data_IF_800322900032
#
_entry.id   IF_800322900032
#
_cell.length_a   1.000
_cell.length_b   1.000
_cell.length_c   1.000
_cell.angle_alpha   90.00
_cell.angle_beta   90.00
_cell.angle_gamma   90.00
#
_symmetry.space_group_name_H-M   'P 1'
#
loop_
_entity.id
_entity.type
_entity.pdbx_description
1 polymer ?
#
# COMPACT_ATOMS: atom_id res chain seq x y z
N UNK A 1 -29.30 -24.09 -24.14
CA UNK A 1 -28.12 -24.18 -22.56
C UNK A 1 -28.47 -22.86 -21.74
N UNK A 2 -29.27 -22.94 -20.77
CA UNK A 2 -29.39 -21.87 -19.69
C UNK A 2 -27.82 -21.09 -19.06
N UNK A 3 -27.14 -20.05 -19.29
CA UNK A 3 -25.89 -19.53 -18.77
C UNK A 3 -26.47 -18.66 -17.41
N UNK A 4 -26.63 -19.99 -16.28
CA UNK A 4 -26.61 -19.21 -15.42
C UNK A 4 -26.16 -17.90 -15.10
N UNK A 5 -26.11 -16.79 -15.17
CA UNK A 5 -25.41 -15.81 -14.22
C UNK A 5 -25.03 -15.83 -12.88
N UNK A 6 -24.09 -16.20 -12.52
CA UNK A 6 -23.71 -16.16 -10.87
C UNK A 6 -24.03 -14.54 -10.55
N UNK A 7 -24.87 -14.28 -9.40
CA UNK A 7 -25.72 -13.38 -8.69
C UNK A 7 -24.25 -13.12 -7.77
N UNK A 8 -23.31 -12.13 -7.21
CA UNK A 8 -22.01 -12.02 -6.95
C UNK A 8 -23.04 -10.53 -5.94
N UNK A 9 -23.67 -10.69 -5.04
CA UNK A 9 -24.27 -9.96 -3.89
C UNK A 9 -23.44 -8.85 -3.95
N UNK A 10 -24.00 -7.62 -4.01
CA UNK A 10 -23.01 -6.21 -4.19
C UNK A 10 -22.55 -6.14 -2.48
N UNK A 11 -21.30 -6.16 -2.64
CA UNK A 11 -20.59 -6.10 -1.44
C UNK A 11 -20.52 -4.56 -0.75
N UNK A 12 -21.49 -4.79 0.74
CA UNK A 12 -22.32 -3.78 2.01
C UNK A 12 -21.31 -3.03 1.53
N UNK A 13 -20.70 -2.05 1.10
CA UNK A 13 -19.85 -1.16 1.72
C UNK A 13 -19.50 -0.87 3.51
N UNK A 14 -18.94 -1.66 3.89
CA UNK A 14 -18.66 -1.24 5.60
C UNK A 14 -17.87 0.08 5.17
N UNK A 15 -18.24 0.70 5.37
CA UNK A 15 -17.89 2.50 5.39
C UNK A 15 -16.68 2.18 6.70
N UNK A 16 -15.64 2.51 5.87
CA UNK A 16 -14.16 2.49 7.55
C UNK A 16 -14.80 2.67 8.29
N UNK A 17 -14.34 2.16 10.02
CA UNK A 17 -15.40 2.79 11.08
C UNK A 17 -14.38 3.90 11.56
N UNK A 18 -14.89 5.10 11.92
CA UNK A 18 -14.11 5.57 12.68
C UNK A 18 -12.33 5.53 13.48
N UNK A 19 -12.95 4.30 14.06
CA UNK A 19 -11.62 4.05 14.70
C UNK A 19 -10.47 3.57 13.63
N UNK A 20 -11.15 2.89 12.22
CA UNK A 20 -9.59 2.65 11.51
C UNK A 20 -8.84 4.07 11.37
N UNK A 21 -10.15 5.11 11.15
CA UNK A 21 -9.22 6.55 10.28
C UNK A 21 -8.58 7.01 11.90
N UNK A 22 -8.96 6.88 13.05
CA UNK A 22 -7.69 7.13 14.30
C UNK A 22 -6.82 6.11 14.44
N UNK A 23 -7.23 5.03 14.15
CA UNK A 23 -5.63 4.13 13.85
C UNK A 23 -4.78 4.42 12.79
N UNK A 24 -4.73 5.11 11.58
CA UNK A 24 -3.88 5.44 10.97
C UNK A 24 -3.24 7.20 10.46
N UNK A 25 -4.41 7.92 11.61
CA UNK A 25 -4.12 9.34 11.88
C UNK A 25 -3.45 9.28 12.97
N UNK A 26 -3.64 8.36 13.49
CA UNK A 26 -2.63 8.36 14.89
C UNK A 26 -1.15 7.77 14.31
N UNK A 27 -0.91 6.66 14.20
CA UNK A 27 0.23 6.23 13.22
C UNK A 27 1.33 7.19 12.45
N UNK A 28 0.36 8.19 11.65
CA UNK A 28 0.99 8.87 10.66
C UNK A 28 1.34 9.93 12.11
N UNK A 29 0.79 10.51 12.54
CA UNK A 29 1.18 11.55 13.60
C UNK A 29 2.04 11.30 14.48
N UNK A 30 2.44 9.54 14.88
CA UNK A 30 3.99 8.77 15.54
C UNK A 30 4.96 9.52 14.58
N UNK A 31 4.44 8.68 13.45
CA UNK A 31 5.88 8.65 12.59
C UNK A 31 6.37 10.61 12.29
N UNK A 32 5.29 10.88 12.07
CA UNK A 32 5.81 12.50 11.84
C UNK A 32 6.80 13.06 13.43
N UNK A 33 6.44 12.65 14.51
CA UNK A 33 7.47 12.46 15.91
C UNK A 33 8.57 12.03 16.04
N UNK A 34 8.14 10.68 15.08
CA UNK A 34 9.92 9.75 15.54
C UNK A 34 10.85 10.56 14.24
N UNK A 35 10.10 10.68 13.21
CA UNK A 35 10.99 10.74 11.58
C UNK A 35 10.60 11.97 11.17
N UNK A 36 10.46 13.59 11.62
CA UNK A 36 10.23 14.08 11.24
C UNK A 36 10.53 14.13 9.71
N UNK A 37 10.12 15.17 8.91
CA UNK A 37 9.99 15.70 7.62
C UNK A 37 11.09 16.37 7.06
N UNK A 38 11.80 16.15 6.33
CA UNK A 38 13.27 16.89 6.49
C UNK A 38 13.09 18.58 5.69
N UNK A 39 11.86 18.17 4.79
CA UNK A 39 11.71 19.21 3.21
C UNK A 39 10.34 19.71 3.60
N UNK A 40 10.67 20.98 2.93
CA UNK A 40 8.94 21.46 3.07
C UNK A 40 8.12 20.82 2.28
N UNK A 41 6.45 20.73 3.08
CA UNK A 41 5.34 19.69 2.70
C UNK A 41 4.97 20.85 1.43
N UNK A 42 4.49 20.14 0.30
CA UNK A 42 4.07 20.52 -1.00
C UNK A 42 2.66 20.43 -1.02
N UNK A 43 1.54 21.43 -1.58
CA UNK A 43 0.30 21.74 -1.55
C UNK A 43 0.07 20.19 -2.65
N UNK A 44 -1.32 19.50 -1.34
CA UNK A 44 -1.88 18.46 -2.10
C UNK A 44 -3.63 18.77 -2.22
N UNK A 45 -3.25 18.29 -3.99
CA UNK A 45 -5.26 18.62 -4.22
C UNK A 45 -5.75 17.71 -3.48
N UNK A 46 -7.10 18.08 -3.43
CA UNK A 46 -8.39 17.51 -2.58
C UNK A 46 -8.91 16.19 -3.03
N UNK A 47 -8.00 15.83 -4.09
CA UNK A 47 -8.39 14.79 -4.90
C UNK A 47 -7.58 13.63 -4.09
N UNK A 48 -7.01 13.25 -3.52
CA UNK A 48 -6.17 12.36 -3.03
C UNK A 48 -5.94 10.93 -3.35
N UNK A 49 -6.93 9.94 -3.32
CA UNK A 49 -7.28 9.18 -3.76
C UNK A 49 -6.55 8.36 -4.30
N UNK A 50 -6.41 9.17 -5.58
CA UNK A 50 -6.25 8.48 -7.12
C UNK A 50 -4.23 8.92 -7.05
N UNK A 51 -4.31 9.82 -6.10
CA UNK A 51 -2.55 9.91 -5.90
C UNK A 51 -1.53 8.86 -6.12
N UNK A 52 -0.39 8.87 -6.97
CA UNK A 52 0.71 8.35 -6.82
C UNK A 52 1.37 7.97 -5.39
N UNK A 53 2.31 7.06 -4.89
CA UNK A 53 2.79 7.52 -3.98
C UNK A 53 3.67 8.24 -3.43
N UNK A 54 4.34 8.43 -4.83
CA UNK A 54 5.10 9.52 -4.76
C UNK A 54 5.01 10.84 -4.61
N UNK A 55 3.53 11.29 -4.81
CA UNK A 55 2.66 12.92 -4.23
C UNK A 55 2.77 12.64 -2.92
N UNK A 56 2.31 11.60 -2.20
CA UNK A 56 2.30 11.82 -1.04
C UNK A 56 3.28 11.94 -0.67
N UNK A 57 4.65 11.34 -0.77
CA UNK A 57 6.03 11.67 -0.33
C UNK A 57 6.60 12.97 -0.21
N UNK A 58 6.07 13.48 -1.54
CA UNK A 58 6.51 14.80 -1.80
C UNK A 58 5.10 15.82 -0.83
N UNK A 59 4.02 15.44 -1.05
CA UNK A 59 3.12 16.13 0.29
C UNK A 59 3.42 16.33 1.09
N UNK A 60 4.05 15.32 1.93
CA UNK A 60 4.41 15.09 3.35
C UNK A 60 5.39 15.63 3.80
N UNK A 61 6.26 15.99 2.62
CA UNK A 61 7.92 16.72 2.21
C UNK A 61 8.85 15.59 2.87
N UNK A 62 8.43 14.45 3.10
CA UNK A 62 9.98 13.46 2.97
C UNK A 62 10.94 13.25 1.43
N UNK A 63 10.65 13.74 0.90
CA UNK A 63 11.30 13.89 -0.18
C UNK A 63 11.41 15.12 -1.30
N UNK A 64 12.22 15.32 -2.19
CA UNK A 64 11.91 16.23 -2.95
C UNK A 64 11.65 16.60 -4.55
N UNK A 65 11.52 17.11 -5.42
CA UNK A 65 11.18 16.68 -6.68
C UNK A 65 12.35 15.66 -7.42
N UNK A 66 13.17 16.30 -7.22
CA UNK A 66 14.44 15.54 -7.81
C UNK A 66 15.37 14.93 -7.56
N UNK A 67 14.83 14.17 -6.15
CA UNK A 67 14.60 12.76 -5.34
C UNK A 67 13.71 11.95 -5.98
N UNK A 68 12.38 12.36 -6.37
CA UNK A 68 11.30 11.48 -7.16
C UNK A 68 11.86 11.19 -8.46
N UNK A 69 12.49 12.37 -9.25
CA UNK A 69 12.91 11.79 -10.62
C UNK A 69 14.05 11.19 -10.84
N UNK A 70 15.08 11.04 -9.56
CA UNK A 70 15.96 10.33 -9.93
C UNK A 70 15.55 9.14 -9.98
N UNK A 71 14.80 8.48 -8.79
CA UNK A 71 14.52 7.24 -8.26
C UNK A 71 13.85 6.71 -9.49
N UNK A 72 12.64 7.30 -10.13
CA UNK A 72 11.93 7.15 -11.49
C UNK A 72 12.96 6.88 -12.23
N UNK A 73 14.05 7.01 -12.73
CA UNK A 73 14.92 6.85 -13.39
C UNK A 73 15.63 5.75 -13.01
N UNK A 74 16.01 5.40 -11.79
CA UNK A 74 16.75 3.91 -11.66
C UNK A 74 15.50 2.82 -11.74
N UNK A 75 14.24 3.77 -11.76
CA UNK A 75 13.39 2.31 -11.49
C UNK A 75 12.98 2.16 -12.84
N UNK A 76 13.17 2.82 -13.74
CA UNK A 76 12.77 2.74 -15.79
C UNK A 76 13.98 1.99 -16.09
N UNK A 77 15.39 2.41 -15.67
CA UNK A 77 16.40 1.83 -16.03
C UNK A 77 16.20 -0.25 -15.50
N UNK A 78 16.07 -0.38 -14.60
CA UNK A 78 15.73 -1.68 -13.80
C UNK A 78 14.82 -2.50 -14.45
N UNK A 79 13.60 -1.76 -15.03
CA UNK A 79 12.53 -2.39 -16.02
C UNK A 79 13.01 -2.99 -17.24
N UNK A 80 13.93 -2.10 -17.61
CA UNK A 80 14.50 -2.42 -18.91
C UNK A 80 15.73 -3.59 -19.10
N UNK A 81 15.97 -3.49 -17.83
CA UNK A 81 16.75 -4.59 -17.21
C UNK A 81 16.19 -5.81 -17.03
N UNK A 82 14.89 -6.34 -16.66
CA UNK A 82 13.85 -7.35 -16.95
C UNK A 82 13.72 -7.43 -15.27
N UNK A 83 13.87 -6.81 -14.46
CA UNK A 83 14.11 -6.91 -13.14
C UNK A 83 13.36 -5.47 -12.47
N UNK A 84 11.84 -5.98 -12.74
CA UNK A 84 11.03 -4.49 -12.14
C UNK A 84 11.46 -4.52 -10.95
N UNK A 85 11.81 -3.52 -10.08
CA UNK A 85 11.62 -3.22 -8.88
C UNK A 85 10.45 -2.08 -8.51
N UNK A 86 9.98 -1.94 -7.16
CA UNK A 86 9.09 -1.14 -6.42
C UNK A 86 9.65 0.17 -5.98
N UNK A 87 9.18 1.18 -6.71
CA UNK A 87 9.52 2.79 -6.69
C UNK A 87 9.92 2.88 -4.81
N UNK A 88 8.49 2.89 -3.64
CA UNK A 88 9.06 2.33 -2.39
C UNK A 88 10.39 1.54 -1.63
N UNK A 89 10.62 0.46 -2.49
CA UNK A 89 11.68 -0.12 -2.45
C UNK A 89 12.90 0.31 -2.99
N UNK A 90 12.75 0.95 -3.89
CA UNK A 90 14.37 1.59 -4.49
C UNK A 90 14.07 3.03 -3.45
N UNK A 91 13.21 3.97 -2.81
CA UNK A 91 13.52 4.91 -2.06
C UNK A 91 14.30 4.49 -0.79
N UNK A 92 13.74 3.54 0.16
CA UNK A 92 14.21 2.88 1.11
C UNK A 92 15.77 2.30 0.55
N UNK A 93 15.91 1.55 0.31
CA UNK A 93 17.43 1.45 -0.65
C UNK A 93 18.38 2.58 -0.92
N UNK A 94 17.99 3.24 -1.67
CA UNK A 94 18.23 4.73 -1.42
C UNK A 94 18.25 5.51 -0.18
N UNK A 95 17.99 4.98 0.52
CA UNK A 95 17.99 5.91 1.75
C UNK A 95 17.45 6.95 2.00
N UNK A 96 16.29 7.39 1.17
CA UNK A 96 15.17 8.75 0.56
C UNK A 96 14.85 8.68 1.84
N UNK A 97 14.16 7.57 1.99
CA UNK A 97 13.09 7.16 3.19
C UNK A 97 13.32 6.11 4.24
N UNK A 98 12.83 6.18 4.98
CA UNK A 98 12.47 4.57 6.37
C UNK A 98 11.36 3.45 5.88
N UNK A 99 11.72 2.53 6.43
CA UNK A 99 10.69 1.49 6.02
C UNK A 99 9.37 1.78 6.69
N UNK A 100 9.52 2.37 7.69
CA UNK A 100 8.47 2.61 9.03
C UNK A 100 8.00 3.68 7.75
N UNK A 101 8.15 4.85 7.42
CA UNK A 101 7.87 6.02 6.72
C UNK A 101 7.08 5.54 5.18
N UNK A 102 7.57 4.64 4.99
CA UNK A 102 7.09 4.32 3.52
C UNK A 102 5.92 3.36 3.74
N UNK A 103 5.91 2.74 5.04
CA UNK A 103 4.27 1.85 5.31
C UNK A 103 3.55 2.80 6.10
N UNK A 104 4.07 3.62 6.54
CA UNK A 104 3.11 4.54 6.94
C UNK A 104 2.01 5.05 6.18
N UNK A 105 3.07 5.84 4.73
CA UNK A 105 2.18 6.40 3.83
C UNK A 105 1.41 5.63 2.87
N UNK A 106 2.00 4.44 2.78
CA UNK A 106 1.02 3.51 2.53
C UNK A 106 -0.27 3.45 2.56
N UNK A 107 -0.38 3.29 3.63
CA UNK A 107 -1.46 3.00 5.06
C UNK A 107 -2.50 4.55 4.71
N UNK A 108 -1.64 5.80 4.73
CA UNK A 108 -2.51 6.91 4.60
C UNK A 108 -2.86 6.60 3.15
N UNK A 109 -2.26 6.40 1.93
CA UNK A 109 -2.76 6.36 0.31
C UNK A 109 -4.41 5.29 0.75
N UNK A 110 -4.18 4.40 1.38
CA UNK A 110 -4.86 3.26 1.56
C UNK A 110 -6.54 3.83 2.15
N UNK A 111 -6.05 4.52 3.24
CA UNK A 111 -7.39 5.50 3.71
C UNK A 111 -7.76 5.87 3.15
N UNK A 112 -6.99 7.09 1.86
CA UNK A 112 -7.75 8.28 1.38
C UNK A 112 -8.76 7.36 -0.09
N UNK A 113 -8.24 5.92 -0.26
CA UNK A 113 -8.86 5.09 -1.72
C UNK A 113 -10.12 4.39 -0.73
N UNK A 114 -10.22 4.34 0.35
CA UNK A 114 -11.29 3.29 1.26
C UNK A 114 -12.51 4.55 1.32
N UNK A 115 -12.19 5.95 1.58
CA UNK A 115 -13.09 7.01 1.68
C UNK A 115 -13.68 7.80 0.48
N UNK A 116 -13.08 7.45 -0.89
CA UNK A 116 -13.08 8.02 -1.56
C UNK A 116 -14.51 7.48 -2.46
N UNK A 117 -15.62 8.81 -2.64
CA UNK A 117 -17.19 7.99 -3.02
C UNK A 117 -17.20 7.30 -4.34
N UNK A 118 -15.88 6.79 -5.03
CA UNK A 118 -15.70 6.44 -6.63
C UNK A 118 -16.01 4.80 -5.95
N UNK A 119 -15.86 4.17 -6.79
CA UNK A 119 -15.94 2.79 -6.46
C UNK A 119 -14.75 2.38 -6.20
N UNK A 120 -13.82 1.76 -5.17
CA UNK A 120 -13.04 1.48 -5.09
C UNK A 120 -12.64 0.05 -5.32
N UNK A 121 -11.51 -0.30 -6.06
CA UNK A 121 -11.42 -1.78 -6.72
C UNK A 121 -10.01 -2.27 -5.87
N UNK A 122 -9.78 -2.69 -5.02
CA UNK A 122 -8.40 -3.80 -4.37
C UNK A 122 -7.83 -4.08 -5.53
N UNK A 123 -6.55 -3.77 -5.80
CA UNK A 123 -5.66 -4.49 -6.63
C UNK A 123 -4.61 -4.85 -6.44
N UNK A 124 -4.23 -4.71 -4.80
CA UNK A 124 -3.03 -5.56 -4.21
C UNK A 124 -3.71 -6.04 -3.25
N UNK A 125 -3.13 -7.88 -2.84
CA UNK A 125 -3.40 -8.43 -1.78
C UNK A 125 -3.77 -7.83 -0.44
N UNK A 126 -2.54 -6.55 0.00
CA UNK A 126 -2.65 -5.89 1.27
C UNK A 126 -4.67 -5.05 1.33
N UNK A 127 -4.64 -4.55 -0.17
CA UNK A 127 -6.01 -3.75 0.07
C UNK A 127 -7.25 -4.66 0.04
N UNK A 128 -7.17 -5.69 -0.72
CA UNK A 128 -8.18 -6.34 -0.41
C UNK A 128 -8.38 -7.10 1.19
N UNK A 129 -7.65 -7.40 1.46
CA UNK A 129 -7.16 -7.81 2.96
C UNK A 129 -7.85 -6.89 3.70
N UNK A 130 -7.48 -5.46 3.81
CA UNK A 130 -8.06 -4.13 4.51
C UNK A 130 -9.59 -4.04 3.94
N UNK A 131 -10.05 -3.57 3.05
CA UNK A 131 -11.24 -4.05 2.22
C UNK A 131 -12.21 -4.95 2.61
N UNK A 132 -11.65 -6.07 2.86
CA UNK A 132 -12.61 -7.30 3.71
C UNK A 132 -13.19 -7.13 5.13
N UNK A 133 -11.97 -6.38 5.85
CA UNK A 133 -11.97 -6.27 6.88
C UNK A 133 -11.06 -7.65 7.88
N UNK A 134 -10.36 -8.43 7.10
CA UNK A 134 -9.57 -9.18 7.80
C UNK A 134 -7.76 -8.61 8.08
N UNK A 135 -7.65 -7.49 7.65
CA UNK A 135 -5.95 -6.99 8.72
C UNK A 135 -6.75 -5.19 8.93
N UNK A 136 -6.55 -4.64 10.13
CA UNK A 136 -6.52 -3.15 10.33
C UNK A 136 -5.15 -2.75 9.05
N UNK A 137 -5.49 -1.33 8.72
CA UNK A 137 -4.52 -1.06 8.07
C UNK A 137 -3.02 -0.45 9.07
N UNK A 138 -2.83 -0.32 10.75
CA UNK A 138 -1.97 -0.59 11.02
C UNK A 138 -1.16 -1.99 10.86
N UNK A 139 -1.63 -2.99 10.95
CA UNK A 139 -1.17 -4.61 11.02
C UNK A 139 -0.30 -4.56 9.76
N UNK A 140 -1.32 -4.24 8.69
CA UNK A 140 -1.08 -4.02 6.94
C UNK A 140 0.37 -2.74 6.97
N UNK A 141 0.29 -2.13 7.92
CA UNK A 141 1.34 -1.02 7.89
C UNK A 141 2.98 -1.91 8.16
N UNK A 142 2.84 -2.55 9.41
CA UNK A 142 4.01 -3.37 10.07
C UNK A 142 4.20 -4.47 9.66
N UNK A 143 3.56 -5.12 8.51
CA UNK A 143 3.92 -5.89 8.00
C UNK A 143 4.57 -5.85 6.53
N UNK A 144 4.06 -4.26 5.80
CA UNK A 144 4.76 -3.74 4.82
C UNK A 144 5.84 -3.23 5.29
N UNK A 145 6.11 -2.62 6.53
CA UNK A 145 7.37 -2.12 7.03
C UNK A 145 8.72 -3.62 6.87
N UNK A 146 7.87 -4.92 8.08
CA UNK A 146 8.51 -6.00 7.97
C UNK A 146 9.53 -6.18 6.08
N UNK A 147 8.60 -6.17 5.53
CA UNK A 147 8.77 -7.11 4.07
C UNK A 147 9.56 -6.20 3.53
N UNK A 148 9.48 -4.61 3.75
CA UNK A 148 10.47 -3.37 3.00
C UNK A 148 11.73 -3.75 3.31
N UNK A 149 11.73 -3.96 4.84
CA UNK A 149 13.09 -3.95 5.73
C UNK A 149 13.97 -5.54 4.87
N UNK A 150 13.31 -6.49 4.55
CA UNK A 150 13.74 -7.56 4.42
C UNK A 150 14.02 -7.88 2.71
N UNK A 151 13.23 -6.65 1.73
CA UNK A 151 13.67 -6.59 0.65
C UNK A 151 14.92 -5.96 0.43
N UNK A 152 15.12 -5.09 1.22
CA UNK A 152 16.68 -3.90 1.15
C UNK A 152 18.22 -5.04 2.09
N UNK A 153 17.95 -6.44 2.80
CA UNK A 153 18.32 -7.11 3.20
C UNK A 153 18.50 -8.27 1.64
N UNK A 154 18.06 -8.23 0.25
CA UNK A 154 17.88 -9.01 -0.20
C UNK A 154 17.11 -10.27 -0.61
N UNK A 155 16.24 -10.50 1.21
CA UNK A 155 15.49 -11.36 0.73
C UNK A 155 13.95 -10.86 0.45
N UNK A 156 13.57 -11.96 -0.42
CA UNK A 156 12.52 -11.43 -1.49
C UNK A 156 10.96 -12.61 -0.64
N UNK A 157 10.58 -11.73 0.38
CA UNK A 157 9.47 -12.60 1.25
C UNK A 157 8.12 -12.10 0.39
N UNK A 158 7.03 -13.38 0.08
CA UNK A 158 5.77 -13.15 -0.38
C UNK A 158 4.99 -12.19 0.52
N UNK A 159 3.83 -11.44 -0.02
CA UNK A 159 3.38 -10.70 0.87
C UNK A 159 2.34 -11.23 2.46
N UNK A 160 1.42 -12.22 1.06
CA UNK A 160 0.82 -13.13 2.17
C UNK A 160 1.63 -14.58 3.22
N UNK A 161 2.88 -14.66 2.90
CA UNK A 161 3.40 -15.58 3.70
C UNK A 161 3.50 -14.97 4.90
N UNK A 162 4.33 -13.83 5.19
CA UNK A 162 4.34 -12.65 6.16
C UNK A 162 2.86 -12.41 7.37
N UNK A 163 2.25 -12.69 6.45
CA UNK A 163 0.10 -12.51 7.08
C UNK A 163 0.08 -13.71 8.14
N UNK A 164 0.50 -14.92 6.86
CA UNK A 164 0.23 -16.58 7.66
C UNK A 164 0.97 -16.29 8.97
N UNK A 165 2.41 -16.17 8.65
CA UNK A 165 3.43 -16.38 9.91
C UNK A 165 3.11 -15.43 10.90
N UNK A 166 2.37 -14.24 10.99
CA UNK A 166 2.24 -13.48 11.86
C UNK A 166 0.93 -13.80 12.98
N UNK A 167 0.12 -14.71 12.21
CA UNK A 167 -1.17 -15.34 12.82
C UNK A 167 -2.00 -13.97 12.56
N UNK A 168 -1.92 -13.37 11.17
CA UNK A 168 -2.53 -12.10 11.07
C UNK A 168 -4.21 -12.48 10.62
N UNK A 169 -3.75 -13.66 9.17
CA UNK A 169 -4.79 -14.09 8.36
C UNK A 169 -4.19 -15.81 8.09
N UNK A 170 -5.57 -16.14 8.02
CA UNK A 170 -5.07 -17.65 7.57
C UNK A 170 -4.98 -17.88 6.30
N UNK A 171 -4.20 -18.91 5.80
CA UNK A 171 -3.72 -19.80 3.98
C UNK A 171 -5.20 -18.94 3.43
N UNK A 172 -6.18 -19.91 3.41
CA UNK A 172 -7.03 -20.45 2.79
C UNK A 172 -7.50 -18.91 2.52
N UNK A 173 -7.71 -17.54 3.30
CA UNK A 173 -7.86 -16.31 2.83
C UNK A 173 -7.10 -15.72 1.96
N UNK A 174 -5.85 -15.96 1.98
CA UNK A 174 -4.62 -15.47 1.10
C UNK A 174 -4.87 -16.10 -0.32
N UNK A 175 -5.25 -17.70 -0.43
CA UNK A 175 -5.56 -18.65 -1.77
C UNK A 175 -6.48 -18.03 -2.47
N UNK A 176 -7.58 -17.71 -1.21
CA UNK A 176 -8.73 -17.09 -2.07
C UNK A 176 -8.97 -15.97 -3.15
N UNK A 177 -8.26 -14.88 -2.25
CA UNK A 177 -8.09 -13.64 -2.96
C UNK A 177 -7.17 -13.98 -3.89
N UNK A 178 -6.12 -14.48 -4.03
CA UNK A 178 -5.26 -14.55 -5.35
C UNK A 178 -5.92 -15.02 -6.40
N UNK A 179 -6.66 -15.83 -5.94
CA UNK A 179 -7.71 -16.61 -7.54
C UNK A 179 -8.32 -15.73 -7.73
N UNK A 180 -9.18 -15.25 -7.11
CA UNK A 180 -10.01 -14.08 -7.90
C UNK A 180 -8.95 -13.01 -8.49
N UNK A 181 -7.88 -12.24 -8.39
CA UNK A 181 -7.55 -11.35 -8.85
C UNK A 181 -6.91 -12.11 -9.87
N UNK A 182 -6.24 -13.01 -10.11
CA UNK A 182 -5.90 -13.78 -11.00
C UNK A 182 -6.63 -14.65 -12.17
N UNK A 183 -8.06 -14.76 -11.69
CA UNK A 183 -9.26 -15.08 -12.84
C UNK A 183 -9.61 -13.05 -13.22
N UNK A 184 -9.22 -11.83 -12.75
CA UNK A 184 -9.50 -11.00 -13.37
C UNK A 184 -8.11 -10.20 -13.91
N UNK A 185 -7.28 -10.76 -13.99
CA UNK A 185 -5.98 -10.51 -14.98
C UNK A 185 -6.03 -10.93 -16.32
N UNK A 186 -6.64 -12.27 -16.62
CA UNK A 186 -7.25 -13.02 -17.83
C UNK A 186 -8.33 -12.53 -18.51
N UNK A 187 -8.91 -11.74 -18.30
CA UNK A 187 -10.57 -10.97 -18.45
C UNK A 187 -10.00 -9.95 -19.14
#
# INVERSE_FOLDING_TARGET
MNTTVAYIPPMTRANPTADVFAGVAHMLAETLRIEPPLYRAWAMPAERARMPLGSYLLGHGYIRPNQLVHVLTIQQQTSLRGVPQMLGDIMVAESLISPHVLATLLAVQLMDRLVDPTPFQPKRLGEHLVARGLVKPRKLASVLQLQSWLRVQGHAVPLGSLFVQQNLVQRSHIEEIVAQTSAHACA
#
